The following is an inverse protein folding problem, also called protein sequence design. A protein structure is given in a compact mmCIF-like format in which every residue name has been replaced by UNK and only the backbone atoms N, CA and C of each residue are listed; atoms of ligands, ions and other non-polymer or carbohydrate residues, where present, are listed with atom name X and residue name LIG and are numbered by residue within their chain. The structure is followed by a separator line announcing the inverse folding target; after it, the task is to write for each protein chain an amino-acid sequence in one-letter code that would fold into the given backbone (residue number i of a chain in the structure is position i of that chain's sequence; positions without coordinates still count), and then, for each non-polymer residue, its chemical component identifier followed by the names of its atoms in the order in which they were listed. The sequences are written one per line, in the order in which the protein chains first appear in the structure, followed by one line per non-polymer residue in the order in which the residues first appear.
data_IF_476362910714
#
_entry.id   IF_476362910714
#
_cell.length_a   1.000
_cell.length_b   1.000
_cell.length_c   1.000
_cell.angle_alpha   90.00
_cell.angle_beta   90.00
_cell.angle_gamma   90.00
#
_symmetry.space_group_name_H-M   'P 1'
#
loop_
_entity.id
_entity.type
_entity.pdbx_description
1 polymer ?
#
# COMPACT_ATOMS: atom_id res chain seq x y z
N UNK A 1 -4.82 18.02 16.19
CA UNK A 1 -3.08 18.66 15.58
C UNK A 1 -3.58 18.40 13.89
N UNK A 2 -3.12 19.77 13.25
CA UNK A 2 -2.64 18.97 11.60
C UNK A 2 -1.13 17.66 11.75
N UNK A 3 -1.30 16.88 10.73
CA UNK A 3 -0.07 16.48 10.47
C UNK A 3 1.12 17.12 10.00
N UNK A 4 2.31 16.79 10.90
CA UNK A 4 3.33 17.59 10.94
C UNK A 4 3.95 17.20 8.97
N UNK A 5 4.32 18.38 7.92
CA UNK A 5 4.82 18.53 6.66
C UNK A 5 5.38 17.16 7.05
N UNK A 6 6.50 16.97 7.18
CA UNK A 6 7.53 16.02 6.92
C UNK A 6 6.59 14.92 7.25
N UNK A 7 5.49 14.07 7.66
CA UNK A 7 4.87 13.08 7.85
C UNK A 7 4.05 13.25 6.23
N UNK A 8 3.41 13.78 5.97
CA UNK A 8 2.97 14.08 5.30
C UNK A 8 3.80 13.79 3.87
N UNK A 9 4.98 14.38 3.59
CA UNK A 9 5.88 13.91 2.62
C UNK A 9 6.35 12.68 2.64
N UNK A 10 6.55 11.67 3.49
CA UNK A 10 6.61 10.95 3.75
C UNK A 10 5.60 9.60 3.60
N UNK A 11 3.82 10.25 3.73
CA UNK A 11 3.09 9.44 3.04
C UNK A 11 3.27 9.82 1.83
N UNK A 12 2.92 10.64 0.87
CA UNK A 12 3.10 11.06 -0.49
C UNK A 12 3.96 10.22 -0.92
N UNK A 13 5.31 10.30 -0.55
CA UNK A 13 6.25 9.22 -0.98
C UNK A 13 6.16 7.57 -1.18
N UNK A 14 5.46 7.51 0.06
CA UNK A 14 5.02 6.00 -0.20
C UNK A 14 3.66 5.68 -0.99
N UNK A 15 2.93 6.45 -1.00
CA UNK A 15 1.91 6.46 -2.16
C UNK A 15 2.77 5.95 -3.44
N UNK A 16 3.47 7.24 -3.80
CA UNK A 16 3.90 7.39 -5.30
C UNK A 16 4.95 5.82 -5.51
N UNK A 17 5.52 5.55 -4.18
CA UNK A 17 6.36 4.08 -4.56
C UNK A 17 5.64 3.36 -4.82
N UNK A 18 4.40 3.10 -3.94
CA UNK A 18 3.67 1.98 -3.97
C UNK A 18 2.92 1.77 -5.47
N UNK A 19 2.09 2.80 -6.07
CA UNK A 19 1.84 3.01 -7.19
C UNK A 19 2.35 2.42 -8.39
N UNK A 20 3.74 2.84 -8.31
CA UNK A 20 5.02 2.16 -8.98
C UNK A 20 4.99 0.68 -8.65
N UNK A 21 5.44 0.14 -7.93
CA UNK A 21 5.06 -1.34 -7.65
C UNK A 21 4.02 -2.19 -7.84
N UNK A 22 2.75 -1.51 -7.91
CA UNK A 22 1.32 -1.61 -8.21
C UNK A 22 1.54 -2.01 -10.05
N UNK A 23 2.06 -1.05 -11.09
CA UNK A 23 1.95 -1.00 -12.16
C UNK A 23 3.08 -1.67 -12.69
N UNK A 24 4.45 -2.03 -11.99
CA UNK A 24 5.05 -3.30 -12.27
C UNK A 24 4.56 -4.93 -12.33
N UNK A 25 3.49 -4.75 -11.60
CA UNK A 25 2.99 -6.32 -11.89
C UNK A 25 2.68 -7.22 -13.07
N UNK A 26 3.37 -7.88 -13.37
CA UNK A 26 2.53 -8.26 -14.75
C UNK A 26 2.14 -9.65 -14.53
N UNK A 27 0.64 -9.84 -14.83
CA UNK A 27 -0.22 -11.22 -14.27
C UNK A 27 0.23 -11.97 -15.00
N UNK A 28 1.13 -13.38 -15.03
CA UNK A 28 1.58 -14.47 -15.34
C UNK A 28 0.96 -15.88 -15.43
N UNK A 29 1.42 -16.66 -16.31
CA UNK A 29 0.39 -18.07 -16.01
C UNK A 29 1.73 -18.90 -15.74
N UNK A 30 1.45 -19.97 -15.10
CA UNK A 30 0.06 -19.92 -14.30
C UNK A 30 -0.38 -18.98 -13.12
N UNK A 31 -1.33 -18.45 -12.83
CA UNK A 31 -1.79 -17.33 -11.81
C UNK A 31 -1.21 -17.88 -10.36
N UNK A 32 -1.59 -16.86 -9.42
CA UNK A 32 -1.95 -17.81 -8.17
C UNK A 32 -3.19 -17.22 -7.71
N UNK A 33 -3.50 -18.25 -6.77
CA UNK A 33 -5.34 -17.68 -6.80
C UNK A 33 -5.76 -16.34 -6.44
N UNK A 34 -6.77 -15.71 -6.31
CA UNK A 34 -7.54 -14.36 -5.69
C UNK A 34 -6.92 -14.21 -4.43
N UNK A 35 -6.90 -15.52 -3.17
CA UNK A 35 -7.08 -14.87 -2.10
C UNK A 35 -5.31 -15.08 -1.57
N UNK A 36 -4.78 -15.42 -2.31
CA UNK A 36 -2.79 -15.39 -2.61
C UNK A 36 -2.80 -14.02 -2.52
N UNK A 37 -2.92 -13.43 -3.82
CA UNK A 37 -2.64 -12.67 -4.55
C UNK A 37 -3.37 -11.21 -3.10
N UNK A 38 -4.66 -11.50 -2.35
CA UNK A 38 -4.66 -10.46 -1.25
C UNK A 38 -3.96 -10.35 -0.20
N UNK A 39 -3.37 -11.58 0.21
CA UNK A 39 -2.47 -11.66 1.19
C UNK A 39 -0.58 -11.13 0.45
N UNK A 40 -0.59 -11.08 -0.47
CA UNK A 40 0.66 -10.92 -1.07
C UNK A 40 0.65 -9.34 -1.21
N UNK A 41 -0.62 -8.46 -1.75
CA UNK A 41 -1.17 -7.00 -1.08
C UNK A 41 -1.21 -6.54 -0.07
N UNK A 42 -1.60 -7.42 1.13
CA UNK A 42 -1.21 -7.21 2.53
C UNK A 42 -0.26 -7.20 3.36
N UNK A 43 0.78 -8.17 2.42
CA UNK A 43 2.05 -8.16 2.89
C UNK A 43 3.08 -6.87 2.52
N UNK A 44 3.00 -6.45 1.19
CA UNK A 44 3.08 -4.81 0.63
C UNK A 44 3.11 -3.92 1.64
N UNK A 45 1.53 -3.92 1.94
CA UNK A 45 1.11 -2.51 2.89
C UNK A 45 1.84 -2.82 4.00
N UNK A 46 1.93 -3.92 4.89
CA UNK A 46 2.16 -4.00 5.89
C UNK A 46 3.76 -3.76 5.68
N UNK A 47 4.68 -4.23 4.76
CA UNK A 47 5.85 -3.45 5.05
C UNK A 47 6.18 -2.09 4.58
N UNK A 48 5.48 -1.41 3.46
CA UNK A 48 5.34 -0.09 3.19
C UNK A 48 5.21 0.48 4.45
N UNK A 49 4.16 0.14 5.59
CA UNK A 49 3.86 0.44 6.99
C UNK A 49 4.57 0.46 8.12
N UNK A 50 5.51 -0.48 7.94
CA UNK A 50 7.10 -0.51 8.65
C UNK A 50 7.94 0.14 8.79
N UNK A 51 8.25 -0.04 6.84
CA UNK A 51 9.40 0.69 6.80
C UNK A 51 9.20 2.31 6.87
N UNK A 52 7.98 3.06 6.75
CA UNK A 52 7.87 4.20 6.82
C UNK A 52 7.97 4.76 8.35
N UNK A 53 7.57 3.65 9.46
CA UNK A 53 7.37 4.04 10.97
C UNK A 53 8.57 4.26 11.48
N UNK A 54 9.35 3.93 10.37
CA UNK A 54 10.53 4.08 11.22
C UNK A 54 11.03 5.35 11.19
N UNK A 55 10.16 6.56 10.00
CA UNK A 55 10.69 8.04 9.54
C UNK A 55 9.59 8.84 9.96
N UNK A 56 8.78 8.47 10.07
CA UNK A 56 7.37 9.45 10.84
C UNK A 56 8.06 10.03 12.12
N UNK A 57 8.36 10.92 12.14
CA UNK A 57 8.42 11.83 13.31
C UNK A 57 7.55 12.70 14.24
N UNK A 58 7.39 13.25 15.40
CA UNK A 58 6.57 13.79 16.34
C UNK A 58 6.08 12.96 17.44
N UNK A 59 5.15 13.75 18.18
CA UNK A 59 4.69 12.68 19.52
C UNK A 59 3.85 11.64 18.96
N UNK A 60 3.89 10.60 20.15
CA UNK A 60 3.18 9.08 19.44
C UNK A 60 1.71 9.26 18.65
N UNK A 61 1.21 10.34 19.34
CA UNK A 61 -0.55 10.47 18.35
C UNK A 61 -0.42 10.91 17.42
N UNK A 62 0.92 11.25 16.92
CA UNK A 62 0.79 11.80 15.12
C UNK A 62 1.82 10.69 14.61
N UNK A 63 2.43 10.19 15.35
CA UNK A 63 3.18 8.89 14.70
C UNK A 63 2.14 7.98 13.95
N UNK A 64 1.36 7.67 14.76
CA UNK A 64 0.52 6.63 15.25
C UNK A 64 -0.60 7.28 14.02
N UNK A 65 -0.99 8.41 13.62
CA UNK A 65 -1.89 8.80 12.93
C UNK A 65 -1.45 8.91 11.60
N UNK A 66 -0.28 9.64 11.65
CA UNK A 66 0.61 9.80 10.32
C UNK A 66 0.39 8.33 9.73
N UNK A 67 0.72 6.87 10.53
CA UNK A 67 0.90 5.33 9.97
C UNK A 67 -0.62 4.76 9.69
N UNK A 68 -1.67 5.63 10.33
CA UNK A 68 -2.97 4.72 9.84
C UNK A 68 -3.43 5.53 8.72
N UNK A 69 -3.13 7.27 8.60
CA UNK A 69 -3.14 7.32 7.25
C UNK A 69 -2.48 7.01 5.71
N UNK A 70 -1.11 6.74 5.82
CA UNK A 70 -0.33 5.68 5.07
C UNK A 70 -1.10 4.36 5.27
N UNK A 71 -1.51 3.74 5.66
CA UNK A 71 -2.22 2.46 5.30
C UNK A 71 -3.39 2.23 4.98
N UNK A 72 -4.24 3.44 5.10
CA UNK A 72 -5.32 3.66 4.33
C UNK A 72 -5.41 4.31 2.90
N UNK A 73 -4.49 4.82 3.24
CA UNK A 73 -4.16 5.24 0.93
C UNK A 73 -3.41 4.35 0.82
N UNK A 74 -2.58 3.54 1.19
CA UNK A 74 -1.72 2.38 0.09
C UNK A 74 -3.00 1.40 -0.09
N UNK A 75 -3.93 0.98 0.74
CA UNK A 75 -4.99 -0.22 0.71
C UNK A 75 -6.48 0.29 -0.03
N UNK A 76 -6.28 2.08 0.09
CA UNK A 76 -6.90 2.59 -1.21
C UNK A 76 -6.91 2.29 -2.81
N UNK A 77 -5.36 2.21 -2.75
CA UNK A 77 -4.89 2.26 -4.03
C UNK A 77 -4.40 0.63 -4.45
N UNK A 78 -4.55 -0.15 -3.62
CA UNK A 78 -4.45 -1.36 -3.76
C UNK A 78 -5.74 -1.91 -4.62
N UNK A 79 -7.21 -1.23 -4.23
CA UNK A 79 -8.42 -1.81 -4.10
C UNK A 79 -8.61 -2.50 -5.45
N UNK A 80 -8.17 -1.00 -6.51
CA UNK A 80 -8.33 -1.38 -8.00
C UNK A 80 -7.38 -2.17 -8.77
N UNK A 81 -6.17 -2.11 -7.88
CA UNK A 81 -5.51 -3.63 -8.57
C UNK A 81 -5.48 -5.00 -8.31
N UNK A 82 -6.34 -5.41 -7.30
CA UNK A 82 -6.86 -6.36 -6.79
C UNK A 82 -8.24 -6.50 -7.57
N UNK A 83 -9.15 -5.58 -8.15
CA UNK A 83 -10.22 -5.48 -9.00
C UNK A 83 -9.50 -5.82 -10.50
N UNK A 84 -8.41 -5.66 -10.84
CA UNK A 84 -8.00 -5.89 -12.27
C UNK A 84 -7.29 -7.46 -12.59
N UNK A 85 -6.67 -7.83 -11.12
CA UNK A 85 -6.27 -9.16 -11.15
C UNK A 85 -7.27 -9.99 -11.05
N UNK A 86 -8.61 -9.33 -10.38
CA UNK A 86 -9.75 -10.87 -10.50
C UNK A 86 -9.91 -11.14 -11.96
N UNK A 87 -10.00 -9.65 -12.56
CA UNK A 87 -10.58 -9.61 -14.02
C UNK A 87 -10.07 -10.60 -14.73
N UNK A 88 -8.42 -10.71 -14.23
CA UNK A 88 -7.91 -11.16 -15.16
C UNK A 88 -8.07 -12.68 -15.10
N UNK A 89 -8.32 -13.58 -13.50
CA UNK A 89 -8.59 -15.01 -13.66
C UNK A 89 -9.52 -15.20 -13.93
N UNK A 90 -10.59 -14.70 -14.45
CA UNK A 90 -12.29 -14.57 -14.80
C UNK A 90 -11.53 -14.87 -16.33
N UNK A 91 -10.71 -14.22 -17.29
CA UNK A 91 -10.75 -14.39 -18.54
C UNK A 91 -9.51 -15.61 -18.59
N UNK A 92 -8.91 -15.96 -17.72
CA UNK A 92 -8.30 -17.91 -18.47
C UNK A 92 -9.51 -18.54 -18.55
#
# INVERSE_FOLDING_TARGET
MALLQVNKDIIATGMKKFSVLLDQQVFSEPPISEEAMVVVVNDWVNFYVNYYGQQVTGEQQEQDRALNELRQELTTMASPFLAKYRAFLKSL
#
